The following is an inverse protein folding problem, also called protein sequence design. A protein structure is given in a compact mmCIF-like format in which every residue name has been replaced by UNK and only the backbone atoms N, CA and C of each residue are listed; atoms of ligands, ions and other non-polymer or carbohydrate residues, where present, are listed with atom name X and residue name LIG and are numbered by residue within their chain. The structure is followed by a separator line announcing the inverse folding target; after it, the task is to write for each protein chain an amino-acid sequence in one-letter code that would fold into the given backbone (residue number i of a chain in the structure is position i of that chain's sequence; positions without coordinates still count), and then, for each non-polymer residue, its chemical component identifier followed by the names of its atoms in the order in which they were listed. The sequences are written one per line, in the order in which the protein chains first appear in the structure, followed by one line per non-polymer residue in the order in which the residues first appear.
data_IF_568017726102
#
_entry.id   IF_568017726102
#
_cell.length_a   1.000
_cell.length_b   1.000
_cell.length_c   1.000
_cell.angle_alpha   90.00
_cell.angle_beta   90.00
_cell.angle_gamma   90.00
#
_symmetry.space_group_name_H-M   'P 1'
#
loop_
_entity.id
_entity.type
_entity.pdbx_description
1 polymer ?
#
# COMPACT_ATOMS: atom_id res chain seq x y z
N UNK A 1 -5.55 1.73 -4.54
CA UNK A 1 -3.89 1.79 -5.46
C UNK A 1 -3.40 1.49 -3.83
N UNK A 2 -3.61 1.66 -2.77
CA UNK A 2 -2.44 2.24 -1.93
C UNK A 2 -2.79 0.63 -0.75
N UNK A 3 -3.46 0.17 -1.07
CA UNK A 3 -3.85 -1.58 -0.37
C UNK A 3 -2.92 -2.68 -1.21
N UNK A 4 -2.38 -2.36 -2.88
CA UNK A 4 -2.19 -2.85 -3.75
C UNK A 4 -0.49 -2.81 -3.46
N UNK A 5 -0.30 -1.58 -3.20
CA UNK A 5 1.41 -1.03 -2.87
C UNK A 5 2.14 -1.23 -1.64
N UNK A 6 1.06 -1.85 -0.27
CA UNK A 6 1.31 -2.73 0.77
C UNK A 6 1.60 -4.09 0.66
N UNK A 7 0.44 -4.80 -0.18
CA UNK A 7 0.33 -6.10 -0.04
C UNK A 7 1.75 -6.25 -1.10
N UNK A 8 2.11 -6.41 -2.22
CA UNK A 8 3.15 -6.20 -3.23
C UNK A 8 4.38 -6.48 -3.06
N UNK A 9 4.67 -5.09 -2.21
CA UNK A 9 6.16 -5.21 -1.22
C UNK A 9 6.06 -5.51 0.06
N UNK A 10 4.82 -6.00 0.29
CA UNK A 10 4.67 -6.52 1.73
C UNK A 10 5.09 -5.68 2.59
N UNK A 11 4.75 -4.59 2.64
CA UNK A 11 4.72 -3.20 3.67
C UNK A 11 3.83 -2.57 4.10
N UNK A 12 3.78 -1.77 5.58
CA UNK A 12 3.28 -0.90 6.01
C UNK A 12 3.18 0.10 5.17
N UNK A 13 2.22 0.57 4.51
CA UNK A 13 1.73 1.95 3.81
C UNK A 13 1.06 2.93 4.53
N UNK A 14 1.51 4.12 4.97
CA UNK A 14 1.32 4.95 5.44
C UNK A 14 0.63 6.12 3.92
N UNK A 15 -0.79 6.20 3.77
CA UNK A 15 -1.09 7.16 2.31
C UNK A 15 -1.98 8.53 3.36
N UNK A 16 -1.21 9.64 3.26
CA UNK A 16 -1.32 10.51 3.77
C UNK A 16 -2.01 11.73 2.21
N UNK A 17 -3.32 12.06 2.27
CA UNK A 17 -3.51 13.04 1.94
C UNK A 17 -4.56 14.33 2.16
N UNK A 18 -4.74 15.75 1.71
CA UNK A 18 -5.43 16.64 1.96
C UNK A 18 -6.69 16.47 2.18
N UNK A 19 -7.26 17.17 3.01
CA UNK A 19 -9.29 17.14 2.87
C UNK A 19 -9.47 18.51 2.77
N UNK A 20 -10.79 18.63 2.71
CA UNK A 20 -11.29 19.75 1.85
C UNK A 20 -11.08 21.04 1.12
N UNK A 21 -11.63 22.27 0.93
CA UNK A 21 -11.71 23.19 0.14
C UNK A 21 -10.37 23.55 -0.18
N UNK A 22 -10.24 23.21 -1.79
CA UNK A 22 -9.08 24.09 -2.53
C UNK A 22 -9.33 25.13 -3.15
N UNK A 23 -8.73 26.52 -3.92
CA UNK A 23 -8.94 27.35 -4.50
C UNK A 23 -10.25 26.12 -6.06
N UNK A 24 -10.59 27.49 -6.74
CA UNK A 24 -11.67 27.40 -8.07
C UNK A 24 -12.55 26.46 -7.80
N UNK A 25 -13.46 26.40 -6.65
CA UNK A 25 -14.81 25.15 -6.19
C UNK A 25 -14.05 24.29 -5.85
N UNK A 26 -12.83 23.45 -6.09
CA UNK A 26 -12.40 22.23 -6.21
C UNK A 26 -12.27 21.50 -4.45
N UNK A 27 -11.99 20.26 -4.40
CA UNK A 27 -12.35 20.11 -2.88
C UNK A 27 -11.50 18.79 -3.15
N UNK A 28 -10.78 18.52 -1.91
CA UNK A 28 -9.77 17.02 -1.84
C UNK A 28 -10.82 16.45 -1.12
N UNK A 29 -10.42 15.25 -1.31
CA UNK A 29 -11.44 14.12 -1.02
C UNK A 29 -11.31 13.90 0.58
N UNK A 30 -9.51 13.52 0.92
CA UNK A 30 -8.90 13.49 1.99
C UNK A 30 -8.76 11.94 1.68
N UNK A 31 -9.35 10.91 2.43
CA UNK A 31 -9.27 9.47 2.63
C UNK A 31 -7.60 9.32 3.36
N UNK A 32 -7.46 9.93 4.13
CA UNK A 32 -6.16 9.34 5.01
C UNK A 32 -5.80 8.12 5.46
N UNK A 33 -4.98 7.10 5.25
CA UNK A 33 -5.27 5.80 5.79
C UNK A 33 -3.38 5.10 5.85
N UNK A 34 -3.76 4.46 7.01
CA UNK A 34 -2.22 3.33 7.58
C UNK A 34 -2.86 2.12 7.27
N UNK A 35 -2.07 1.09 6.22
CA UNK A 35 -2.46 0.05 5.92
C UNK A 35 -1.22 -1.23 6.26
N UNK A 36 -1.22 -1.94 6.41
CA UNK A 36 -0.63 -3.37 7.01
C UNK A 36 -0.25 -3.72 5.52
N UNK A 37 1.02 -4.90 5.87
CA UNK A 37 1.76 -5.71 5.27
C UNK A 37 1.27 -6.61 4.24
N UNK A 38 -0.30 -6.96 4.77
CA UNK A 38 -1.04 -7.84 4.25
C UNK A 38 -2.55 -7.30 3.36
N UNK A 39 -2.50 -5.96 3.73
CA UNK A 39 -3.42 -4.92 3.06
C UNK A 39 -4.55 -4.55 3.86
N UNK A 40 -4.17 -4.87 4.96
CA UNK A 40 -5.80 -4.91 6.28
C UNK A 40 -5.67 -3.25 6.44
N UNK A 41 -6.02 -2.72 6.72
CA UNK A 41 -6.17 -0.95 7.04
C UNK A 41 -6.60 -1.33 8.35
N UNK A 42 -5.61 -0.69 9.32
CA UNK A 42 -5.05 -0.44 10.44
C UNK A 42 -5.87 0.98 10.75
N UNK A 43 -5.87 1.85 10.45
CA UNK A 43 -6.86 3.48 10.12
C UNK A 43 -6.70 4.24 9.65
N UNK A 44 -7.87 5.15 9.45
CA UNK A 44 -8.30 5.86 8.53
C UNK A 44 -9.22 7.24 9.39
N UNK A 45 -8.97 8.24 7.95
CA UNK A 45 -9.96 9.14 8.50
C UNK A 45 -10.52 9.64 7.17
N UNK A 46 -11.59 8.75 7.21
CA UNK A 46 -12.77 9.12 5.98
C UNK A 46 -13.17 9.77 5.49
N UNK A 47 -13.32 11.39 6.17
CA UNK A 47 -13.92 12.22 5.78
C UNK A 47 -13.51 13.45 6.55
N UNK A 48 -13.37 14.84 6.18
CA UNK A 48 -13.10 16.16 6.78
C UNK A 48 -11.54 16.01 7.72
N UNK A 49 -11.02 16.87 7.60
CA UNK A 49 -9.82 17.26 8.80
C UNK A 49 -9.80 16.15 9.89
N UNK A 50 -8.56 15.53 10.32
CA UNK A 50 -8.72 14.33 11.72
C UNK A 50 -7.19 13.88 12.01
N UNK A 51 -7.14 13.09 12.32
CA UNK A 51 -5.86 12.25 12.92
C UNK A 51 -6.22 10.37 12.91
N UNK A 52 -5.48 9.97 12.28
CA UNK A 52 -5.38 8.67 12.10
C UNK A 52 -3.77 8.21 12.97
N UNK A 53 -4.39 6.86 13.62
CA UNK A 53 -2.92 6.57 14.79
C UNK A 53 -2.86 5.06 14.61
N UNK A 54 -2.09 4.71 14.17
CA UNK A 54 -1.32 2.85 14.46
C UNK A 54 -0.07 2.70 15.19
N UNK A 55 0.25 1.41 15.65
CA UNK A 55 1.22 0.45 15.92
C UNK A 55 1.50 -0.15 14.92
N UNK A 56 2.69 -0.34 14.50
CA UNK A 56 3.31 -1.07 13.79
C UNK A 56 4.36 -2.30 13.96
N UNK A 57 3.70 -3.08 14.21
CA UNK A 57 4.40 -4.39 14.53
C UNK A 57 5.56 -5.22 13.87
N UNK A 58 7.05 -4.57 13.54
CA UNK A 58 8.03 -4.99 12.56
C UNK A 58 7.89 -6.88 12.65
N UNK A 59 7.99 -7.57 13.51
CA UNK A 59 8.60 -8.72 13.63
C UNK A 59 7.53 -9.54 13.08
N UNK A 60 5.92 -9.00 13.04
CA UNK A 60 5.01 -10.18 12.65
C UNK A 60 4.69 -10.22 11.12
N UNK A 61 5.50 -8.61 10.67
CA UNK A 61 5.84 -8.69 8.95
C UNK A 61 7.18 -9.40 8.53
N UNK A 62 7.89 -9.61 9.46
CA UNK A 62 9.05 -10.55 8.65
C UNK A 62 8.88 -12.11 8.77
N UNK A 63 8.07 -12.45 10.28
CA UNK A 63 7.49 -13.57 9.72
C UNK A 63 6.38 -14.03 8.84
N UNK A 64 5.92 -12.91 8.29
CA UNK A 64 4.85 -13.20 6.98
C UNK A 64 5.82 -13.34 5.96
N UNK A 65 6.94 -12.74 6.11
CA UNK A 65 7.71 -12.60 4.49
C UNK A 65 8.58 -13.99 4.43
N UNK A 66 8.50 -14.28 5.77
CA UNK A 66 9.41 -16.25 5.38
C UNK A 66 8.15 -17.03 5.03
N UNK A 67 7.38 -16.57 5.33
CA UNK A 67 5.59 -17.87 4.81
C UNK A 67 5.36 -17.28 3.19
N UNK A 68 5.30 -16.11 3.11
CA UNK A 68 4.66 -16.08 1.81
C UNK A 68 6.14 -15.12 0.59
N UNK A 69 6.60 -15.60 0.93
CA UNK A 69 8.56 -15.37 -0.39
C UNK A 69 8.23 -14.62 -1.47
N UNK A 70 6.82 -13.83 -1.79
CA UNK A 70 6.65 -13.56 -2.82
C UNK A 70 7.67 -12.27 -3.75
N UNK A 71 8.54 -11.64 -2.46
CA UNK A 71 9.66 -10.80 -2.67
C UNK A 71 10.86 -11.65 -3.21
N UNK A 72 11.03 -12.75 -2.51
CA UNK A 72 12.11 -13.65 -2.95
C UNK A 72 12.07 -13.93 -4.41
N UNK A 73 10.88 -14.36 -5.37
CA UNK A 73 10.51 -14.48 -6.60
C UNK A 73 10.57 -13.75 -7.64
N UNK A 74 11.45 -12.52 -7.17
CA UNK A 74 11.49 -11.51 -8.04
C UNK A 74 12.60 -11.54 -8.98
N UNK A 75 12.83 -11.15 -10.21
CA UNK A 75 13.66 -12.05 -10.97
C UNK A 75 14.41 -10.65 -11.48
N UNK A 76 16.05 -10.81 -11.49
CA UNK A 76 16.81 -9.65 -11.85
C UNK A 76 16.70 -9.64 -13.59
N UNK A 77 16.30 -10.26 -14.44
CA UNK A 77 15.84 -10.82 -15.89
C UNK A 77 14.76 -11.72 -16.24
N UNK A 78 13.54 -11.12 -17.05
CA UNK A 78 12.39 -12.08 -17.23
C UNK A 78 13.07 -12.27 -18.84
N UNK A 79 12.99 -13.91 -19.24
CA UNK A 79 13.14 -13.99 -21.10
C UNK A 79 11.54 -14.46 -21.29
N UNK A 80 10.87 -12.74 -22.13
CA UNK A 80 10.04 -13.78 -23.24
C UNK A 80 10.44 -14.92 -23.77
N UNK A 81 10.42 -16.30 -23.72
CA UNK A 81 10.16 -16.97 -25.16
C UNK A 81 8.82 -16.57 -26.18
N UNK A 82 9.40 -16.40 -27.13
CA UNK A 82 8.22 -16.13 -28.16
C UNK A 82 8.49 -17.65 -29.06
N UNK A 83 7.13 -17.94 -28.90
CA UNK A 83 6.63 -19.41 -28.97
C UNK A 83 6.35 -19.42 -30.28
N UNK A 84 6.07 -18.14 -31.21
CA UNK A 84 5.45 -18.52 -32.18
C UNK A 84 6.32 -17.64 -33.47
N UNK A 85 7.12 -18.06 -34.45
CA UNK A 85 7.61 -16.86 -35.20
C UNK A 85 6.71 -17.14 -36.44
N UNK A 86 6.03 -15.65 -36.80
CA UNK A 86 5.05 -15.63 -37.75
C UNK A 86 5.91 -15.82 -39.15
#
# INVERSE_FOLDING_TARGET
MTKCRAVENQCYMVALTQSGYIEDDEYNLGESRIIDYKGEELSSIMEGEGLASAVLQFDEMYDFRDKCTVLNDIKPSYEVKMLCVK
#
